data_IF_679569335623
#
_entry.id   IF_679569335623
#
_cell.length_a   1.000
_cell.length_b   1.000
_cell.length_c   1.000
_cell.angle_alpha   90.00
_cell.angle_beta   90.00
_cell.angle_gamma   90.00
#
_symmetry.space_group_name_H-M   'P 1'
#
loop_
_entity.id
_entity.type
_entity.pdbx_description
1 polymer ?
#
# COMPACT_ATOMS: atom_id res chain seq x y z
N UNK A 1 -11.14 -2.97 -13.91
CA UNK A 1 -10.70 -2.68 -12.30
C UNK A 1 -10.44 -4.19 -11.78
N UNK A 2 -9.89 -3.81 -10.50
CA UNK A 2 -9.50 -6.22 -10.39
C UNK A 2 -9.78 -6.17 -8.74
N UNK A 3 -10.63 -6.75 -8.57
CA UNK A 3 -10.96 -7.37 -7.12
C UNK A 3 -10.42 -8.56 -6.61
N UNK A 4 -9.55 -8.85 -5.66
CA UNK A 4 -9.95 -7.99 -4.53
C UNK A 4 -8.94 -6.51 -4.48
N UNK A 5 -8.95 -5.76 -3.77
CA UNK A 5 -8.29 -4.25 -3.37
C UNK A 5 -7.01 -4.82 -2.52
N UNK A 6 -6.23 -4.82 -2.89
CA UNK A 6 -5.37 -5.13 -2.27
C UNK A 6 -4.98 -3.92 -1.01
N UNK A 7 -5.02 -3.87 0.15
CA UNK A 7 -4.95 -3.30 0.97
C UNK A 7 -4.17 -3.14 2.50
N UNK A 8 -3.64 -2.38 2.91
CA UNK A 8 -2.83 -2.44 4.31
C UNK A 8 -3.15 -1.48 4.92
N UNK A 9 -3.24 -1.71 6.55
CA UNK A 9 -3.31 -0.83 7.97
C UNK A 9 -2.38 0.25 7.48
N UNK A 10 -2.58 1.41 8.62
CA UNK A 10 -2.31 2.72 8.74
C UNK A 10 -0.49 2.37 9.78
N UNK A 11 -1.09 0.99 10.68
CA UNK A 11 0.12 0.81 11.46
C UNK A 11 1.31 0.11 10.72
N UNK A 12 1.25 -0.43 9.36
CA UNK A 12 2.46 -1.01 8.33
C UNK A 12 3.30 -0.26 7.89
N UNK A 13 4.13 -0.94 7.75
CA UNK A 13 5.29 -0.02 7.94
C UNK A 13 5.66 -0.10 5.88
N UNK A 14 6.52 1.08 5.58
CA UNK A 14 6.87 1.02 4.12
C UNK A 14 7.29 0.34 3.37
N UNK A 15 8.06 -0.76 4.33
CA UNK A 15 9.28 -2.31 4.18
C UNK A 15 7.87 -2.76 3.78
N UNK A 16 6.28 -3.43 4.25
CA UNK A 16 5.68 -3.94 4.30
C UNK A 16 4.39 -3.74 2.87
N UNK A 17 4.70 -2.36 2.30
CA UNK A 17 3.71 -1.58 0.86
C UNK A 17 5.03 -2.36 0.18
N UNK A 18 6.25 -1.93 0.29
CA UNK A 18 7.38 -2.12 -0.84
C UNK A 18 7.20 -4.18 -1.26
N UNK A 19 7.36 -4.90 0.30
CA UNK A 19 6.98 -6.04 0.05
C UNK A 19 6.20 -6.86 -0.65
N UNK A 20 4.57 -6.19 -0.32
CA UNK A 20 3.54 -6.62 -1.03
C UNK A 20 3.58 -6.30 -2.54
N UNK A 21 3.78 -4.58 -2.81
CA UNK A 21 4.06 -4.40 -4.64
C UNK A 21 4.83 -5.30 -5.08
N UNK A 22 6.16 -5.79 -4.52
CA UNK A 22 6.99 -6.67 -5.26
C UNK A 22 6.12 -8.18 -5.46
N UNK A 23 5.75 -9.11 -4.35
CA UNK A 23 4.85 -9.82 -4.29
C UNK A 23 3.67 -10.24 -5.22
N UNK A 24 3.21 -9.06 -5.46
CA UNK A 24 1.72 -8.92 -6.39
C UNK A 24 2.08 -8.30 -7.91
N UNK A 25 3.20 -7.87 -8.00
CA UNK A 25 3.25 -6.97 -9.15
C UNK A 25 2.55 -5.80 -9.10
N UNK A 26 2.52 -5.38 -8.21
CA UNK A 26 1.29 -3.80 -8.40
C UNK A 26 1.99 -2.41 -7.89
N UNK A 27 1.64 -1.21 -8.46
CA UNK A 27 2.34 0.15 -8.18
C UNK A 27 2.05 0.80 -7.08
N UNK A 28 0.35 0.15 -6.56
CA UNK A 28 0.29 1.18 -5.42
C UNK A 28 -0.70 0.02 -4.35
N UNK A 29 -0.91 0.62 -3.29
CA UNK A 29 -2.04 -0.23 -2.48
C UNK A 29 -2.84 0.71 -1.56
N UNK A 30 -3.66 0.52 -1.24
CA UNK A 30 -4.60 1.03 -0.39
C UNK A 30 -4.22 1.13 0.82
N UNK A 31 -4.34 2.37 1.56
CA UNK A 31 -4.56 2.21 3.17
C UNK A 31 -5.83 2.07 3.89
N UNK A 32 -6.16 1.44 4.61
CA UNK A 32 -7.48 1.43 5.30
C UNK A 32 -7.53 1.01 6.88
N UNK A 33 -8.25 1.74 6.88
CA UNK A 33 -8.85 1.88 8.98
C UNK A 33 -9.06 -0.26 9.35
N UNK A 34 -9.17 0.14 10.53
CA UNK A 34 -9.91 -0.89 11.34
C UNK A 34 -11.11 -1.82 10.41
N UNK A 35 -11.75 -0.38 10.42
CA UNK A 35 -12.95 -0.48 10.14
C UNK A 35 -13.49 -0.75 8.27
N UNK A 36 -12.23 -0.80 7.72
CA UNK A 36 -12.17 -1.62 6.55
C UNK A 36 -11.96 -0.41 5.39
N UNK A 37 -12.36 0.85 6.15
CA UNK A 37 -12.73 2.73 5.36
C UNK A 37 -11.19 2.76 4.65
N UNK A 38 -10.99 3.39 3.21
CA UNK A 38 -10.22 3.51 2.47
C UNK A 38 -10.19 4.90 3.49
N UNK A 39 -8.59 5.73 4.02
CA UNK A 39 -7.98 7.09 4.13
C UNK A 39 -7.06 7.15 3.53
N UNK A 40 -6.18 6.24 3.05
CA UNK A 40 -5.01 6.58 2.03
C UNK A 40 -4.76 5.95 1.27
N UNK A 41 -3.71 6.24 0.10
CA UNK A 41 -2.95 5.14 -0.61
C UNK A 41 -1.61 6.23 -0.89
N UNK A 42 -1.07 4.31 -1.17
CA UNK A 42 0.95 4.90 -1.58
C UNK A 42 0.88 4.40 -2.22
N UNK A 43 1.65 4.97 -3.61
CA UNK A 43 2.45 4.79 -4.73
C UNK A 43 3.43 4.29 -4.33
N UNK A 44 4.01 3.62 -5.11
CA UNK A 44 5.82 3.00 -5.42
C UNK A 44 6.22 4.66 -5.29
N UNK A 45 6.34 5.21 -6.15
CA UNK A 45 6.80 6.87 -6.31
C UNK A 45 7.27 7.33 -5.20
N UNK A 46 6.04 6.79 -3.72
CA UNK A 46 6.38 7.64 -2.88
C UNK A 46 7.36 6.85 -1.76
N UNK A 47 7.46 5.54 -2.23
CA UNK A 47 8.14 4.70 -1.26
C UNK A 47 9.06 5.46 -1.50
N UNK A 48 9.82 5.35 -2.91
CA UNK A 48 11.16 5.66 -3.33
C UNK A 48 11.46 7.18 -2.76
N UNK A 49 10.55 8.06 -2.93
CA UNK A 49 10.88 9.29 -2.12
C UNK A 49 10.80 9.60 -0.60
N UNK A 50 10.72 8.76 -0.29
CA UNK A 50 10.27 8.53 1.27
C UNK A 50 11.91 7.73 1.48
N UNK A 51 12.68 7.27 0.51
CA UNK A 51 14.04 6.78 1.29
C UNK A 51 14.96 7.24 0.65
N UNK A 52 14.46 8.46 -0.15
CA UNK A 52 15.78 9.29 -0.71
C UNK A 52 16.00 10.79 0.41
#
# INVERSE_FOLDING_TARGET
MKTPVISLKPTNTIKDAAEIMLNKNIGRVSIVDERGKLIGTVDREDIVKALL
#
